data_IF_849755978547
#
_entry.id   IF_849755978547
#
_cell.length_a   1.000
_cell.length_b   1.000
_cell.length_c   1.000
_cell.angle_alpha   90.00
_cell.angle_beta   90.00
_cell.angle_gamma   90.00
#
_symmetry.space_group_name_H-M   'P 1'
#
loop_
_entity.id
_entity.type
_entity.pdbx_description
1 polymer ?
#
# COMPACT_ATOMS: atom_id res chain seq x y z
N UNK A 1 -20.34 36.96 6.92
CA UNK A 1 -18.73 36.92 6.83
C UNK A 1 -18.34 36.14 7.86
N UNK A 2 -18.18 34.52 7.63
CA UNK A 2 -17.98 34.10 8.63
C UNK A 2 -16.99 32.53 8.60
N UNK A 3 -16.79 32.11 7.12
CA UNK A 3 -16.22 30.99 6.56
C UNK A 3 -14.74 31.38 6.49
N UNK A 4 -13.75 32.42 6.72
CA UNK A 4 -13.13 32.95 6.67
C UNK A 4 -11.77 32.57 7.56
N UNK A 5 -12.45 32.38 8.72
CA UNK A 5 -11.88 32.35 9.88
C UNK A 5 -11.69 30.38 10.61
N UNK A 6 -12.70 29.71 9.40
CA UNK A 6 -12.60 28.71 9.89
C UNK A 6 -10.94 27.61 9.59
N UNK A 7 -11.10 28.16 8.25
CA UNK A 7 -9.97 27.93 7.22
C UNK A 7 -8.63 28.36 7.93
N UNK A 8 -8.73 29.81 8.33
CA UNK A 8 -7.19 29.97 9.14
C UNK A 8 -6.70 29.40 10.38
N UNK A 9 -7.90 28.97 10.90
CA UNK A 9 -7.65 27.84 12.48
C UNK A 9 -7.46 26.58 11.77
N UNK A 10 -7.61 25.86 10.86
CA UNK A 10 -7.28 24.58 9.70
C UNK A 10 -5.70 24.93 9.41
N UNK A 11 -5.69 25.94 8.69
CA UNK A 11 -3.85 26.00 8.33
C UNK A 11 -2.83 26.64 9.12
N UNK A 12 -2.88 26.78 10.59
CA UNK A 12 -2.57 27.22 11.50
C UNK A 12 -1.96 26.39 12.51
N UNK A 13 -2.72 25.25 12.40
CA UNK A 13 -1.93 24.06 13.05
C UNK A 13 -0.81 23.72 12.59
N UNK A 14 0.21 24.53 12.57
CA UNK A 14 1.76 24.07 12.58
C UNK A 14 1.81 22.72 13.55
N UNK A 15 1.96 21.74 13.26
CA UNK A 15 2.51 19.94 13.25
C UNK A 15 3.32 20.26 14.91
N UNK A 16 2.69 20.19 15.98
CA UNK A 16 3.60 20.38 17.07
C UNK A 16 4.83 19.10 16.89
N UNK A 17 6.23 19.94 17.46
CA UNK A 17 7.03 19.09 16.92
C UNK A 17 7.32 17.70 17.51
N UNK A 18 8.13 16.92 17.41
CA UNK A 18 7.57 15.47 17.39
C UNK A 18 9.17 15.61 19.00
N UNK A 19 8.58 15.03 19.62
CA UNK A 19 9.49 14.43 20.96
C UNK A 19 10.34 13.57 20.04
N UNK A 20 11.33 13.41 20.96
CA UNK A 20 12.69 12.07 19.94
C UNK A 20 12.07 11.06 20.78
N UNK A 21 11.55 10.17 21.23
CA UNK A 21 10.80 9.23 21.77
C UNK A 21 9.75 8.97 20.55
N UNK A 22 8.79 9.98 20.36
CA UNK A 22 7.76 10.51 19.34
C UNK A 22 8.20 9.68 17.88
N UNK A 23 9.59 10.74 17.61
CA UNK A 23 10.55 10.40 16.30
C UNK A 23 10.96 9.35 16.53
N UNK A 24 11.11 8.19 17.26
CA UNK A 24 11.82 6.64 17.19
C UNK A 24 10.37 5.48 17.13
N UNK A 25 9.39 6.11 17.80
CA UNK A 25 8.13 5.41 17.13
C UNK A 25 7.11 5.36 16.25
N UNK A 26 8.08 6.87 15.36
CA UNK A 26 7.34 6.83 13.86
C UNK A 26 8.28 6.14 13.29
N UNK A 27 10.06 6.33 13.25
CA UNK A 27 10.41 5.54 12.25
C UNK A 27 10.06 4.54 12.68
N UNK A 28 10.24 3.19 13.77
CA UNK A 28 9.79 2.28 14.01
C UNK A 28 8.77 1.60 13.16
N UNK A 29 7.48 2.56 13.46
CA UNK A 29 6.34 2.65 12.32
C UNK A 29 6.81 2.40 10.70
N UNK A 30 7.29 2.94 10.63
CA UNK A 30 8.01 3.51 8.92
C UNK A 30 8.56 1.78 8.47
N UNK A 31 9.76 1.49 9.48
CA UNK A 31 10.24 0.35 9.55
C UNK A 31 9.01 -0.88 9.38
N UNK A 32 8.59 -1.40 10.39
CA UNK A 32 7.43 -2.18 10.20
C UNK A 32 6.55 -1.90 9.03
N UNK A 33 6.37 -0.84 8.49
CA UNK A 33 5.23 -0.64 7.59
C UNK A 33 5.82 -1.09 5.49
N UNK A 34 7.03 -1.07 5.84
CA UNK A 34 8.01 -1.10 4.42
C UNK A 34 8.18 -2.47 4.61
N UNK A 35 8.24 -2.85 6.11
CA UNK A 35 8.22 -4.74 5.87
C UNK A 35 7.54 -5.26 4.70
N UNK A 36 6.14 -4.73 6.07
CA UNK A 36 4.81 -5.60 5.60
C UNK A 36 4.62 -4.86 3.87
N UNK A 37 4.77 -3.62 3.49
CA UNK A 37 4.58 -3.50 2.02
C UNK A 37 5.02 -4.79 1.38
N UNK A 38 6.82 -5.12 1.54
CA UNK A 38 7.37 -6.18 1.22
C UNK A 38 6.73 -7.55 0.99
N UNK A 39 6.71 -7.82 2.35
CA UNK A 39 6.09 -8.88 2.53
C UNK A 39 4.48 -9.40 1.18
N UNK A 40 3.61 -8.43 1.40
CA UNK A 40 2.50 -8.48 0.70
C UNK A 40 2.98 -8.34 -0.46
N UNK A 41 3.61 -7.92 -1.27
CA UNK A 41 4.13 -7.65 -2.56
C UNK A 41 4.93 -9.18 -3.13
N UNK A 42 5.54 -9.62 -2.22
CA UNK A 42 6.46 -11.23 -2.52
C UNK A 42 4.96 -11.87 -2.51
N UNK A 43 3.98 -11.70 -1.25
CA UNK A 43 3.08 -12.96 -0.96
C UNK A 43 2.00 -12.96 -2.63
N UNK A 44 2.33 -11.45 -2.99
CA UNK A 44 0.74 -11.30 -4.15
C UNK A 44 1.49 -11.99 -5.28
N UNK A 45 3.09 -11.62 -5.52
CA UNK A 45 3.14 -12.46 -7.02
C UNK A 45 3.83 -13.98 -6.77
N UNK A 46 4.06 -14.31 -5.31
CA UNK A 46 3.77 -15.98 -5.40
C UNK A 46 2.44 -16.42 -5.79
N UNK A 47 1.13 -15.61 -5.36
CA UNK A 47 0.14 -16.82 -6.18
C UNK A 47 -0.17 -16.46 -7.30
N UNK A 48 0.20 -15.29 -7.84
CA UNK A 48 0.19 -14.44 -8.93
C UNK A 48 0.69 -15.68 -9.87
N UNK A 49 2.09 -16.28 -9.66
CA UNK A 49 3.33 -16.94 -10.48
C UNK A 49 2.56 -18.57 -10.13
N UNK A 50 1.99 -18.84 -9.27
CA UNK A 50 1.40 -20.12 -9.08
C UNK A 50 0.43 -20.18 -10.37
N UNK A 51 -0.38 -18.68 -9.87
CA UNK A 51 -1.74 -18.95 -10.88
C UNK A 51 -1.56 -19.33 -12.73
N UNK A 52 -0.32 -18.84 -12.58
CA UNK A 52 0.08 -18.35 -14.43
C UNK A 52 0.87 -19.67 -14.31
N UNK A 53 1.32 -20.44 -13.77
CA UNK A 53 1.73 -21.66 -13.65
C UNK A 53 0.98 -22.93 -13.81
N UNK A 54 -0.23 -22.64 -13.90
CA UNK A 54 -1.77 -23.68 -13.79
C UNK A 54 -1.96 -24.03 -12.64
N UNK A 55 -1.76 -23.33 -11.70
CA UNK A 55 -1.97 -24.17 -10.42
C UNK A 55 -3.28 -23.81 -9.65
N UNK A 56 -4.72 -24.77 -9.33
CA UNK A 56 -6.24 -23.85 -9.18
C UNK A 56 -5.84 -23.42 -7.93
N UNK A 57 -6.81 -21.89 -7.56
CA UNK A 57 -7.37 -21.46 -7.14
C UNK A 57 -7.47 -22.23 -5.29
N UNK A 58 -7.86 -23.31 -5.22
CA UNK A 58 -8.16 -24.41 -4.52
C UNK A 58 -6.43 -24.69 -3.41
N UNK A 59 -5.78 -25.16 -4.57
CA UNK A 59 -4.74 -25.38 -4.13
C UNK A 59 -3.87 -24.10 -3.25
N UNK A 60 -3.56 -23.48 -4.25
CA UNK A 60 -3.31 -21.89 -3.35
C UNK A 60 -3.58 -21.22 -2.56
N UNK A 61 -4.87 -21.51 -2.41
CA UNK A 61 -5.46 -20.89 -1.07
C UNK A 61 -5.68 -21.96 -0.25
N UNK A 62 -5.18 -23.23 -0.04
CA UNK A 62 -5.07 -24.14 0.44
C UNK A 62 -3.35 -23.76 1.60
N UNK A 63 -2.40 -23.56 0.47
CA UNK A 63 -1.26 -23.31 0.90
C UNK A 63 -0.52 -21.72 1.53
N UNK A 64 -1.68 -21.04 0.66
CA UNK A 64 -1.23 -19.66 1.44
C UNK A 64 -2.44 -19.58 2.53
N UNK A 65 -3.18 -20.46 3.19
CA UNK A 65 -4.14 -20.29 4.45
C UNK A 65 -4.77 -19.17 4.41
N UNK A 66 -5.67 -18.78 2.71
CA UNK A 66 -6.92 -18.24 2.59
C UNK A 66 -7.72 -18.99 1.95
N UNK A 67 -8.77 -17.84 1.53
CA UNK A 67 -9.98 -18.76 0.71
C UNK A 67 -9.28 -18.66 -0.70
N UNK A 68 -10.64 -18.88 -1.48
CA UNK A 68 -9.88 -19.54 -2.66
C UNK A 68 -10.38 -18.08 -3.85
N UNK A 69 -11.77 -17.49 -2.83
CA UNK A 69 -11.44 -16.34 -3.51
C UNK A 69 -11.16 -15.04 -3.29
N UNK A 70 -10.48 -15.13 -1.75
CA UNK A 70 -9.06 -14.07 -1.77
C UNK A 70 -7.99 -14.05 -2.89
N UNK A 71 -7.87 -15.73 -3.33
CA UNK A 71 -7.05 -16.14 -4.07
C UNK A 71 -6.67 -15.15 -5.28
N UNK A 72 -8.13 -15.64 -6.07
CA UNK A 72 -9.02 -15.14 -7.00
C UNK A 72 -9.07 -13.46 -7.41
N UNK A 73 -9.42 -13.16 -6.34
CA UNK A 73 -8.70 -11.87 -5.97
C UNK A 73 -8.66 -10.96 -6.10
N UNK A 74 -7.14 -11.69 -5.81
CA UNK A 74 -5.43 -11.31 -5.91
C UNK A 74 -4.96 -11.42 -7.59
N UNK A 75 -5.37 -12.47 -8.19
CA UNK A 75 -4.69 -12.59 -9.43
C UNK A 75 -5.71 -11.77 -10.68
N UNK A 76 -7.11 -11.46 -9.54
CA UNK A 76 -7.78 -10.50 -10.59
C UNK A 76 -7.18 -9.34 -10.53
N UNK A 77 -6.74 -8.42 -9.46
CA UNK A 77 -6.08 -7.26 -9.27
C UNK A 77 -4.83 -7.02 -9.53
N UNK A 78 -4.18 -8.25 -9.64
CA UNK A 78 -2.97 -8.22 -10.09
C UNK A 78 -1.87 -8.95 -11.24
N UNK A 79 -2.89 -9.93 -11.77
CA UNK A 79 -2.19 -10.81 -12.55
C UNK A 79 -2.48 -9.85 -14.05
N UNK A 80 -2.73 -9.09 -14.22
CA UNK A 80 -2.64 -7.95 -15.81
C UNK A 80 -1.66 -7.51 -15.63
N UNK A 81 -0.32 -7.48 -14.62
CA UNK A 81 1.03 -7.31 -14.51
C UNK A 81 1.64 -7.79 -15.60
N UNK A 82 1.49 -8.27 -16.62
CA UNK A 82 2.42 -8.62 -17.41
C UNK A 82 2.83 -8.08 -18.57
N UNK A 83 2.26 -6.22 -18.24
CA UNK A 83 2.35 -5.46 -19.01
C UNK A 83 1.94 -4.06 -18.50
N UNK A 84 3.08 -4.09 -17.22
CA UNK A 84 3.20 -2.64 -16.56
C UNK A 84 3.55 -2.65 -15.29
N UNK A 85 5.39 -2.94 -15.47
CA UNK A 85 6.41 -2.68 -14.19
C UNK A 85 6.24 -0.72 -14.22
N UNK A 86 6.13 -0.50 -13.02
CA UNK A 86 7.31 1.62 -12.79
C UNK A 86 7.02 2.22 -13.52
N UNK A 87 5.67 2.61 -13.00
CA UNK A 87 6.62 3.82 -11.73
C UNK A 87 5.00 5.00 -11.56
N UNK A 88 5.31 4.63 -9.96
CA UNK A 88 4.75 6.00 -8.84
C UNK A 88 5.25 6.96 -9.87
N UNK A 89 5.27 8.02 -10.32
CA UNK A 89 5.91 9.42 -10.83
C UNK A 89 4.41 10.32 -10.45
N UNK A 90 4.67 10.79 -9.17
CA UNK A 90 3.97 11.70 -8.87
C UNK A 90 4.92 12.99 -9.41
N UNK A 91 3.79 13.14 -10.65
CA UNK A 91 4.48 15.10 -10.89
C UNK A 91 3.80 16.05 -10.65
N UNK A 92 4.30 16.68 -9.62
CA UNK A 92 3.84 18.18 -9.04
C UNK A 92 3.19 18.85 -10.27
N UNK A 93 1.98 19.30 -10.27
CA UNK A 93 1.99 20.69 -11.62
C UNK A 93 1.89 21.98 -10.24
N UNK A 94 3.12 22.17 -10.20
CA UNK A 94 3.34 23.76 -10.65
C UNK A 94 3.03 24.30 -12.02
N UNK A 95 2.00 25.38 -11.99
CA UNK A 95 2.16 26.42 -13.78
C UNK A 95 0.93 26.67 -14.00
N UNK A 96 0.30 28.54 -13.57
CA UNK A 96 -0.43 28.98 -14.14
C UNK A 96 -0.16 30.24 -13.36
#
# INVERSE_FOLDING_TARGET
MSKKRECEERMSRRPKPLSTEQKALVSSVRRISKQRSRINASYIDAVVKARDAGVTFSVIAEAAGMSSQAAQEIVRRHGSTGKTSSNTSVEGKDGG
#
